data_IF_581144657808
#
_entry.id   IF_581144657808
#
_cell.length_a   1.000
_cell.length_b   1.000
_cell.length_c   1.000
_cell.angle_alpha   90.00
_cell.angle_beta   90.00
_cell.angle_gamma   90.00
#
_symmetry.space_group_name_H-M   'P 1'
#
loop_
_entity.id
_entity.type
_entity.pdbx_description
1 polymer ?
#
# COMPACT_ATOMS: atom_id res chain seq x y z
N UNK A 1 3.99 -5.28 0.09
CA UNK A 1 2.71 -4.51 0.35
C UNK A 1 2.50 -4.02 -1.35
N UNK A 2 1.12 -3.12 -0.91
CA UNK A 2 0.84 -2.63 -2.57
C UNK A 2 1.02 -1.39 -2.51
N UNK A 3 1.97 -1.49 -3.95
CA UNK A 3 2.27 0.15 -4.26
C UNK A 3 1.43 1.52 -4.61
N UNK A 4 -0.23 0.94 -4.79
CA UNK A 4 -1.25 1.71 -5.29
C UNK A 4 -1.70 1.57 -6.82
N UNK A 5 -2.19 2.41 -7.13
CA UNK A 5 -3.18 2.34 -8.35
C UNK A 5 -3.90 3.43 -8.57
N UNK A 6 -4.81 3.43 -9.54
CA UNK A 6 -5.96 4.43 -9.95
C UNK A 6 -6.60 4.70 -8.60
N UNK A 7 -6.82 5.96 -8.46
CA UNK A 7 -7.30 6.93 -7.29
C UNK A 7 -8.75 6.67 -7.14
N UNK A 8 -9.85 6.79 -8.56
CA UNK A 8 -10.91 6.39 -8.62
C UNK A 8 -10.75 4.64 -8.00
N UNK A 9 -10.22 3.92 -8.37
CA UNK A 9 -10.22 2.74 -7.80
C UNK A 9 -10.58 2.10 -6.22
N UNK A 10 -9.98 3.39 -5.76
CA UNK A 10 -9.15 3.04 -3.98
C UNK A 10 -10.66 4.22 -3.82
N UNK A 11 -11.26 5.12 -4.76
CA UNK A 11 -12.03 5.47 -4.09
C UNK A 11 -13.37 4.52 -4.47
N UNK A 12 -13.79 4.08 -5.08
CA UNK A 12 -14.88 2.93 -5.60
C UNK A 12 -14.84 1.79 -3.94
N UNK A 13 -13.32 1.45 -4.33
CA UNK A 13 -13.69 0.45 -3.28
C UNK A 13 -13.76 0.88 -1.41
N UNK A 14 -13.53 2.11 -1.40
CA UNK A 14 -14.17 2.81 -0.13
C UNK A 14 -15.63 2.90 -0.22
N UNK A 15 -16.17 3.41 -0.94
CA UNK A 15 -17.69 3.50 -1.58
C UNK A 15 -18.81 1.94 -0.70
N UNK A 16 -17.65 0.91 -1.23
CA UNK A 16 -18.46 -0.53 -0.44
C UNK A 16 -18.67 -0.63 0.79
N UNK A 17 -17.65 0.19 1.31
CA UNK A 17 -17.22 -0.71 2.98
C UNK A 17 -17.76 0.90 3.60
N UNK A 18 -18.02 1.97 3.46
CA UNK A 18 -18.47 3.04 4.33
C UNK A 18 -19.68 4.01 3.69
N UNK A 19 -20.45 4.65 4.36
CA UNK A 19 -21.66 5.39 4.22
C UNK A 19 -21.38 6.64 3.12
N UNK A 20 -22.34 7.75 2.98
CA UNK A 20 -22.00 9.11 2.52
C UNK A 20 -20.79 9.60 3.70
N UNK A 21 -20.03 9.21 3.71
CA UNK A 21 -18.59 9.72 4.59
C UNK A 21 -17.51 10.28 3.53
N UNK A 22 -16.49 11.11 4.07
CA UNK A 22 -15.44 11.63 3.08
C UNK A 22 -14.65 10.47 3.10
N UNK A 23 -13.81 10.33 1.85
CA UNK A 23 -12.97 9.18 1.20
C UNK A 23 -11.42 9.86 1.42
N UNK A 24 -11.16 11.05 0.59
CA UNK A 24 -9.94 11.89 0.21
C UNK A 24 -10.39 12.64 -0.68
N UNK A 25 -9.36 13.78 -0.32
CA UNK A 25 -9.52 15.16 -1.05
C UNK A 25 -8.27 14.98 -1.38
N UNK A 26 -8.00 15.47 -2.94
CA UNK A 26 -6.77 15.91 -3.37
C UNK A 26 -7.02 17.73 -3.30
N UNK A 27 -5.04 18.01 -2.68
CA UNK A 27 -5.40 19.81 -2.82
C UNK A 27 -4.15 20.17 -3.67
N UNK A 28 -4.24 20.84 -5.20
CA UNK A 28 -3.63 21.21 -5.73
C UNK A 28 -2.74 22.65 -5.18
N UNK A 29 -2.23 22.83 -5.86
CA UNK A 29 -1.27 24.66 -5.54
C UNK A 29 -2.65 25.50 -5.40
N UNK A 30 -3.21 25.59 -6.98
CA UNK A 30 -4.80 26.35 -7.24
C UNK A 30 -5.59 25.49 -6.22
N UNK A 31 -5.84 26.37 -5.16
CA UNK A 31 -7.41 25.85 -4.42
C UNK A 31 -8.51 25.73 -5.06
N UNK A 32 -8.78 26.56 -6.01
CA UNK A 32 -9.92 26.20 -6.95
C UNK A 32 -10.10 25.27 -8.03
N UNK A 33 -8.95 24.28 -7.60
CA UNK A 33 -8.70 22.99 -8.36
C UNK A 33 -9.04 21.51 -7.30
N UNK A 34 -9.26 22.32 -5.96
CA UNK A 34 -8.70 21.07 -4.95
C UNK A 34 -10.33 20.16 -5.60
N UNK A 35 -10.17 19.31 -4.98
CA UNK A 35 -11.20 18.31 -5.15
C UNK A 35 -11.46 16.99 -3.80
N UNK A 36 -12.55 16.82 -3.59
CA UNK A 36 -13.32 15.74 -2.48
C UNK A 36 -14.23 14.83 -2.86
N UNK A 37 -13.72 13.40 -2.56
CA UNK A 37 -14.26 12.46 -2.96
C UNK A 37 -14.64 11.81 -1.83
N UNK A 38 -15.80 11.67 -1.77
CA UNK A 38 -17.00 11.29 -0.82
C UNK A 38 -18.18 9.85 -0.91
N UNK A 39 -18.45 9.08 -0.46
CA UNK A 39 -19.43 8.14 -0.84
C UNK A 39 -20.26 8.31 -1.79
N UNK A 40 -20.79 7.56 -2.53
CA UNK A 40 -22.21 8.31 -2.90
C UNK A 40 -23.31 7.54 -2.13
N UNK A 41 -23.21 6.53 -1.53
CA UNK A 41 -24.68 5.40 -1.24
C UNK A 41 -24.49 5.09 0.33
N UNK A 42 -25.42 4.04 0.77
CA UNK A 42 -24.96 3.59 1.83
C UNK A 42 -24.24 2.40 1.89
N UNK A 43 -23.14 1.86 2.85
CA UNK A 43 -22.02 1.19 2.68
C UNK A 43 -23.08 -0.29 2.12
N UNK A 44 -22.62 -1.21 0.99
CA UNK A 44 -23.08 -2.28 0.51
C UNK A 44 -22.33 -3.38 1.57
N UNK A 45 -21.14 -3.70 2.04
CA UNK A 45 -20.98 -4.28 2.95
C UNK A 45 -21.02 -3.70 4.76
N UNK A 46 -21.83 -4.81 5.38
CA UNK A 46 -22.94 -4.15 6.19
C UNK A 46 -21.57 -3.76 7.00
N UNK A 47 -21.69 -2.86 8.16
CA UNK A 47 -20.32 -2.38 9.58
C UNK A 47 -20.21 -3.60 10.24
N UNK A 48 -21.16 -4.24 10.53
CA UNK A 48 -21.30 -5.55 11.40
C UNK A 48 -20.04 -6.53 11.10
N UNK A 49 -19.85 -6.70 9.66
CA UNK A 49 -19.09 -7.34 8.85
C UNK A 49 -17.66 -7.89 9.46
N UNK A 50 -17.06 -8.28 10.36
CA UNK A 50 -15.54 -8.27 10.86
C UNK A 50 -14.76 -7.93 9.43
N UNK A 51 -13.50 -7.17 9.71
CA UNK A 51 -12.74 -6.62 8.67
C UNK A 51 -10.90 -6.06 9.55
N UNK A 52 -10.47 -6.27 9.34
CA UNK A 52 -9.21 -5.70 9.36
C UNK A 52 -8.13 -5.33 7.80
N UNK A 53 -7.59 -4.50 8.35
CA UNK A 53 -6.28 -4.26 6.79
C UNK A 53 -5.06 -4.62 7.46
N UNK A 54 -4.14 -5.29 6.57
CA UNK A 54 -2.84 -5.53 6.21
C UNK A 54 -1.87 -4.48 5.81
N UNK A 55 -1.32 -3.83 6.58
CA UNK A 55 -0.02 -2.33 5.90
C UNK A 55 1.32 -2.63 6.15
N UNK A 56 1.84 -2.24 5.35
CA UNK A 56 3.71 -2.84 5.43
C UNK A 56 4.27 -1.18 4.56
N UNK A 57 5.57 -1.19 5.00
CA UNK A 57 6.59 0.08 4.71
C UNK A 57 6.40 -0.09 2.56
N UNK A 58 5.86 -0.49 2.17
CA UNK A 58 5.66 -1.01 1.13
C UNK A 58 4.11 -0.65 0.52
N UNK A 59 3.63 -0.04 1.28
CA UNK A 59 1.93 0.22 1.33
C UNK A 59 1.86 1.75 1.05
N UNK A 60 1.75 1.89 -0.47
CA UNK A 60 1.98 3.62 -1.13
C UNK A 60 0.46 3.89 -1.25
N UNK A 61 0.32 4.85 -1.88
CA UNK A 61 -0.61 6.24 -3.10
C UNK A 61 -1.97 5.43 -2.70
N UNK A 62 -2.75 4.87 -3.86
CA UNK A 62 -3.99 4.05 -3.96
C UNK A 62 -3.98 3.42 -2.40
N UNK A 63 -3.61 2.25 -1.89
CA UNK A 63 -3.52 1.48 -0.86
C UNK A 63 -3.50 2.15 0.53
N UNK A 64 -2.19 3.33 0.92
CA UNK A 64 -2.73 4.32 1.44
C UNK A 64 -3.59 5.29 1.75
N UNK A 65 -4.62 5.65 0.45
CA UNK A 65 -6.30 5.82 0.43
C UNK A 65 -6.97 5.18 1.42
N UNK A 66 -7.03 4.51 0.59
CA UNK A 66 -8.16 3.35 0.82
C UNK A 66 -7.81 2.89 2.33
N UNK A 67 -6.73 2.84 3.01
CA UNK A 67 -6.62 2.35 4.30
C UNK A 67 -6.80 3.06 5.44
N UNK A 68 -6.42 4.24 5.15
CA UNK A 68 -6.81 6.12 5.44
C UNK A 68 -8.27 6.15 5.62
N UNK A 69 -8.96 6.10 4.62
CA UNK A 69 -10.51 6.21 4.63
C UNK A 69 -11.19 5.30 5.50
N UNK A 70 -10.90 4.05 5.27
CA UNK A 70 -11.19 3.37 6.51
C UNK A 70 -10.96 3.09 7.57
N UNK A 71 -9.96 3.33 7.77
CA UNK A 71 -9.29 4.01 9.70
C UNK A 71 -9.69 4.99 10.12
N UNK A 72 -10.28 5.78 9.34
CA UNK A 72 -10.41 7.42 9.67
C UNK A 72 -12.08 7.46 9.57
N UNK A 73 -12.69 6.40 9.40
CA UNK A 73 -14.32 6.31 9.37
C UNK A 73 -14.80 5.45 9.80
N UNK A 74 -13.72 4.77 11.36
CA UNK A 74 -13.60 3.94 12.33
C UNK A 74 -14.38 2.50 11.93
N UNK A 75 -14.36 2.20 10.67
CA UNK A 75 -14.69 0.58 9.76
C UNK A 75 -13.43 0.02 10.05
N UNK A 76 -12.62 0.32 10.18
CA UNK A 76 -11.72 -0.69 10.30
C UNK A 76 -10.48 -1.00 11.29
N UNK A 77 -10.06 -1.85 11.83
CA UNK A 77 -8.56 -2.01 12.14
C UNK A 77 -7.69 -2.24 11.84
N UNK A 78 -6.50 -1.08 11.77
CA UNK A 78 -5.25 -1.56 10.57
C UNK A 78 -4.07 -2.30 11.48
N UNK A 79 -3.22 -3.16 10.56
CA UNK A 79 -2.52 -3.73 11.25
C UNK A 79 -1.11 -3.85 10.83
N UNK A 80 0.20 -3.99 11.55
CA UNK A 80 1.14 -4.08 10.20
C UNK A 80 2.36 -3.08 10.90
N UNK A 81 3.07 -3.15 9.50
CA UNK A 81 3.73 -1.20 9.94
C UNK A 81 3.31 -0.28 9.16
N UNK A 82 3.77 0.85 9.47
CA UNK A 82 3.96 2.24 8.68
C UNK A 82 3.94 2.41 7.46
N UNK A 83 2.77 2.77 6.72
CA UNK A 83 3.06 2.73 4.89
C UNK A 83 3.70 3.82 4.60
N UNK A 84 4.15 3.74 3.44
CA UNK A 84 5.44 4.38 2.44
C UNK A 84 5.18 5.93 2.86
N UNK A 85 4.45 6.55 2.64
CA UNK A 85 3.84 8.10 2.68
C UNK A 85 3.91 8.58 1.38
N UNK A 86 3.40 7.63 0.06
CA UNK A 86 3.42 8.12 -0.78
C UNK A 86 1.89 9.22 -1.40
N UNK A 87 2.07 10.35 -0.86
CA UNK A 87 0.81 11.19 -0.83
C UNK A 87 1.10 12.46 -1.91
N UNK A 88 1.60 12.25 -3.36
CA UNK A 88 1.72 13.16 -4.85
C UNK A 88 0.74 12.69 -5.62
N UNK A 89 0.68 13.55 -6.00
CA UNK A 89 -0.29 13.07 -7.38
C UNK A 89 0.46 14.06 -8.73
N UNK A 90 0.86 12.71 -9.50
CA UNK A 90 1.70 13.04 -10.65
C UNK A 90 1.02 12.97 -12.46
N UNK A 91 1.45 14.41 -12.55
CA UNK A 91 0.46 14.15 -14.12
C UNK A 91 1.66 13.80 -14.80
N UNK A 92 1.43 13.32 -16.20
CA UNK A 92 2.06 13.63 -17.88
C UNK A 92 1.42 14.25 -18.41
N UNK A 93 2.28 15.13 -19.24
CA UNK A 93 2.50 16.12 -19.81
C UNK A 93 2.54 15.68 -21.20
N UNK A 94 2.20 15.61 -22.33
CA UNK A 94 3.48 15.66 -23.78
C UNK A 94 3.42 16.66 -24.28
N UNK A 95 4.92 16.96 -24.77
CA UNK A 95 5.92 18.11 -25.27
C UNK A 95 5.89 17.51 -26.66
N UNK A 96 5.64 18.90 -27.82
CA UNK A 96 5.74 17.87 -29.16
C UNK A 96 6.71 19.64 -29.53
N UNK A 97 8.30 18.42 -30.02
CA UNK A 97 9.32 19.50 -30.33
C UNK A 97 9.58 19.16 -31.72
N UNK A 98 8.89 19.23 -32.38
CA UNK A 98 8.91 18.79 -34.20
C UNK A 98 8.45 17.98 -34.62
N UNK A 99 9.24 16.94 -34.47
CA UNK A 99 8.55 15.21 -35.58
C UNK A 99 8.53 14.32 -33.81
N UNK A 100 9.13 15.11 -32.85
CA UNK A 100 9.22 14.17 -31.51
C UNK A 100 8.30 14.54 -30.77
N UNK A 101 7.63 13.22 -30.04
CA UNK A 101 7.61 13.65 -28.73
C UNK A 101 7.87 13.50 -27.82
N UNK A 102 8.04 13.66 -26.65
CA UNK A 102 8.61 13.93 -25.42
C UNK A 102 7.08 13.92 -24.12
N UNK A 103 8.13 13.94 -22.87
CA UNK A 103 7.01 13.39 -21.92
C UNK A 103 7.64 14.19 -20.39
N UNK A 104 6.54 15.59 -19.72
CA UNK A 104 7.35 15.55 -18.41
C UNK A 104 6.30 14.94 -17.59
N UNK A 105 6.82 14.29 -16.43
CA UNK A 105 5.83 13.41 -15.11
C UNK A 105 6.16 15.44 -13.73
N UNK A 106 5.39 15.41 -13.50
CA UNK A 106 5.47 16.03 -12.34
C UNK A 106 4.32 15.91 -11.39
N UNK A 107 4.36 16.61 -10.03
CA UNK A 107 3.77 16.60 -9.14
C UNK A 107 2.89 17.65 -9.18
N UNK A 108 1.64 17.65 -9.02
CA UNK A 108 0.39 18.50 -9.40
C UNK A 108 -0.46 18.82 -8.01
N UNK A 109 -0.31 17.72 -7.16
CA UNK A 109 -1.13 18.02 -5.62
C UNK A 109 -0.64 17.13 -4.73
N UNK A 110 -1.24 16.84 -3.91
CA UNK A 110 -1.55 16.07 -2.68
C UNK A 110 -2.55 15.26 -2.23
N UNK A 111 -2.44 13.99 -1.68
CA UNK A 111 -3.42 13.30 -0.71
C UNK A 111 -3.81 13.88 0.57
N UNK A 112 -4.84 14.03 0.72
CA UNK A 112 -5.13 14.03 2.24
C UNK A 112 -6.63 13.36 2.30
N UNK A 113 -5.92 12.75 3.93
CA UNK A 113 -7.05 11.96 4.37
C UNK A 113 -8.67 12.78 5.17
N UNK A 114 -9.02 11.48 5.11
CA UNK A 114 -11.08 12.29 6.07
C UNK A 114 -10.73 13.11 7.15
N UNK A 115 -9.76 12.84 8.28
CA UNK A 115 -9.32 13.36 9.26
C UNK A 115 -8.54 15.21 8.94
N UNK A 116 -8.10 15.54 7.76
CA UNK A 116 -7.52 16.13 7.41
C UNK A 116 -5.98 16.34 7.49
N UNK A 117 -5.13 15.28 7.38
CA UNK A 117 -3.74 15.10 7.71
C UNK A 117 -3.68 14.94 6.14
N UNK A 118 -2.19 14.96 5.85
CA UNK A 118 -1.59 15.04 4.77
C UNK A 118 -0.79 13.17 4.14
N UNK A 119 -1.78 12.51 3.47
CA UNK A 119 -0.51 11.29 2.96
C UNK A 119 1.12 11.53 3.11
N UNK A 120 1.57 12.69 2.17
CA UNK A 120 2.28 12.93 2.04
C UNK A 120 4.00 13.11 3.43
N UNK A 121 4.89 12.27 3.23
CA UNK A 121 6.00 12.23 3.79
C UNK A 121 6.96 13.39 3.49
N UNK A 122 6.67 14.31 4.03
CA UNK A 122 7.56 15.54 3.61
C UNK A 122 9.35 15.09 4.24
N UNK A 123 10.22 15.40 3.60
CA UNK A 123 11.80 15.40 3.74
C UNK A 123 12.36 16.72 4.06
N UNK A 124 12.98 16.95 5.12
CA UNK A 124 13.66 15.72 6.21
C UNK A 124 12.48 15.85 7.58
N UNK A 125 11.89 14.61 7.35
CA UNK A 125 11.58 14.35 8.53
C UNK A 125 12.80 13.24 8.99
N UNK A 126 13.30 13.72 10.05
CA UNK A 126 14.09 12.60 10.37
C UNK A 126 13.19 11.33 11.21
N UNK A 127 14.06 10.19 10.57
CA UNK A 127 13.13 9.13 10.79
C UNK A 127 12.90 9.02 12.32
N UNK A 128 13.56 9.50 13.25
CA UNK A 128 13.37 9.31 14.86
C UNK A 128 12.15 10.19 15.65
N UNK A 129 11.56 11.21 14.74
CA UNK A 129 10.15 12.00 15.59
C UNK A 129 8.95 10.71 15.21
N UNK A 130 8.69 10.34 16.19
CA UNK A 130 7.49 9.43 16.89
C UNK A 130 6.49 10.26 16.62
N UNK A 131 6.25 11.22 16.34
CA UNK A 131 5.49 12.20 16.13
C UNK A 131 4.70 12.86 15.19
N UNK A 132 5.59 12.65 14.01
CA UNK A 132 5.27 13.09 12.59
C UNK A 132 4.17 12.65 12.14
N UNK A 133 3.44 13.42 11.53
CA UNK A 133 2.22 12.78 11.07
C UNK A 133 2.27 12.88 9.55
N UNK A 134 2.09 11.74 8.91
CA UNK A 134 2.37 11.31 7.45
C UNK A 134 1.76 10.29 7.15
N UNK A 135 1.82 9.51 6.13
CA UNK A 135 1.39 8.11 5.32
C UNK A 135 -0.14 7.61 6.84
N UNK A 136 -0.07 5.92 6.94
CA UNK A 136 -0.95 5.70 7.62
C UNK A 136 -0.26 4.32 8.49
N UNK A 137 -0.19 4.78 9.97
CA UNK A 137 -0.16 4.10 10.60
C UNK A 137 -0.98 3.18 11.08
N UNK A 138 -0.65 2.27 11.62
CA UNK A 138 -1.14 0.83 12.48
C UNK A 138 -2.25 1.73 13.67
N UNK A 139 -3.08 0.65 14.34
CA UNK A 139 -3.87 1.55 15.03
C UNK A 139 -2.97 0.91 16.15
N UNK A 140 -3.33 1.76 17.12
CA UNK A 140 -2.75 1.56 18.73
C UNK A 140 -2.90 0.13 19.16
N UNK A 141 -1.51 -0.20 19.66
CA UNK A 141 -1.55 -1.44 20.17
C UNK A 141 -1.16 -2.83 19.08
N UNK A 142 -1.42 -2.23 17.28
CA UNK A 142 -1.46 -3.44 16.56
C UNK A 142 -0.12 -3.05 15.47
N UNK A 143 0.29 -1.95 16.20
CA UNK A 143 2.30 -2.37 15.14
C UNK A 143 2.95 -3.50 15.73
N UNK A 144 3.46 -4.37 14.07
CA UNK A 144 4.11 -5.21 14.05
C UNK A 144 5.25 -5.37 13.56
N UNK A 145 6.43 -4.90 13.91
CA UNK A 145 7.60 -4.19 13.19
C UNK A 145 8.46 -5.87 12.85
N UNK A 146 8.90 -6.01 11.66
CA UNK A 146 9.93 -6.98 11.50
C UNK A 146 11.28 -6.83 11.50
N UNK A 147 12.17 -7.63 11.98
CA UNK A 147 13.54 -7.54 11.60
C UNK A 147 14.22 -7.26 10.15
N UNK A 148 14.62 -6.68 10.11
CA UNK A 148 15.27 -6.48 8.78
C UNK A 148 15.71 -7.61 8.23
N UNK A 149 16.28 -8.69 8.78
CA UNK A 149 16.59 -10.58 8.39
C UNK A 149 15.21 -11.05 7.84
N UNK A 150 14.08 -10.48 9.03
CA UNK A 150 13.09 -11.05 8.67
C UNK A 150 12.14 -10.26 7.31
N UNK A 151 12.31 -9.34 6.89
CA UNK A 151 11.96 -8.49 5.74
C UNK A 151 12.63 -8.87 4.55
N UNK A 152 13.93 -8.92 4.64
CA UNK A 152 14.52 -9.65 3.50
C UNK A 152 14.51 -10.74 3.51
N UNK A 153 14.09 -11.81 3.94
CA UNK A 153 13.64 -13.42 4.16
C UNK A 153 12.63 -12.98 3.02
N UNK A 154 11.58 -12.37 3.82
CA UNK A 154 9.86 -12.05 2.98
C UNK A 154 10.37 -11.86 1.58
N UNK A 155 10.71 -10.79 0.86
CA UNK A 155 11.43 -10.10 0.00
C UNK A 155 11.94 -11.54 -1.12
N UNK A 156 13.34 -12.21 -0.43
CA UNK A 156 14.17 -13.13 -1.15
C UNK A 156 12.75 -14.28 -1.56
N UNK A 157 11.73 -14.66 -0.72
CA UNK A 157 10.75 -15.69 -0.79
C UNK A 157 9.93 -15.12 -1.62
N UNK A 158 9.26 -13.65 -1.84
CA UNK A 158 8.63 -13.73 -2.68
C UNK A 158 9.53 -13.24 -4.20
N UNK A 159 10.24 -13.44 -4.26
CA UNK A 159 11.04 -13.61 -5.78
C UNK A 159 11.13 -14.30 -6.00
N UNK A 160 11.32 -15.48 -5.75
CA UNK A 160 11.88 -16.63 -5.52
C UNK A 160 10.45 -17.75 -5.96
N UNK A 161 8.87 -17.16 -5.87
CA UNK A 161 7.81 -17.63 -6.08
C UNK A 161 7.13 -16.68 -7.49
N UNK A 162 8.01 -16.01 -7.82
CA UNK A 162 7.52 -15.33 -8.91
C UNK A 162 8.39 -15.46 -10.24
N UNK A 163 9.61 -15.96 -10.08
CA UNK A 163 10.21 -16.15 -11.27
C UNK A 163 9.94 -17.94 -11.54
N UNK A 164 9.44 -17.88 -12.09
CA UNK A 164 9.50 -19.27 -13.35
C UNK A 164 10.76 -20.10 -13.46
N UNK A 165 10.58 -20.61 -12.72
CA UNK A 165 12.07 -22.20 -12.49
C UNK A 165 11.85 -22.33 -13.84
N UNK A 166 13.17 -22.99 -14.67
CA UNK A 166 13.34 -23.60 -15.60
C UNK A 166 12.85 -24.76 -15.12
N UNK A 167 11.94 -25.61 -15.63
CA UNK A 167 11.74 -27.10 -15.75
C UNK A 167 12.78 -27.73 -15.96
N UNK A 168 14.09 -28.43 -15.03
CA UNK A 168 15.21 -29.17 -15.29
C UNK A 168 14.50 -30.64 -16.04
N UNK A 169 14.23 -30.15 -17.23
CA UNK A 169 14.30 -31.25 -18.23
C UNK A 169 15.94 -31.39 -18.84
N UNK A 170 16.46 -32.87 -17.65
CA UNK A 170 17.70 -33.48 -18.14
C UNK A 170 16.84 -34.23 -19.44
N UNK A 171 17.62 -33.40 -21.01
CA UNK A 171 17.62 -33.67 -22.03
C UNK A 171 17.22 -32.60 -22.75
N UNK A 172 19.04 -31.71 -23.38
CA UNK A 172 18.89 -31.34 -24.40
C UNK A 172 20.30 -30.46 -24.36
N UNK A 173 21.01 -30.65 -24.72
CA UNK A 173 22.77 -30.31 -24.99
C UNK A 173 22.82 -29.14 -26.20
N UNK A 174 22.27 -27.94 -25.61
CA UNK A 174 21.72 -26.19 -25.82
C UNK A 174 22.60 -25.25 -25.12
N UNK A 175 23.49 -24.84 -24.71
CA UNK A 175 23.62 -23.56 -23.93
C UNK A 175 23.26 -22.30 -24.43
N UNK A 176 22.07 -21.89 -23.66
CA UNK A 176 22.13 -20.54 -23.79
C UNK A 176 23.10 -19.55 -23.54
N UNK A 177 24.25 -19.03 -24.35
CA UNK A 177 25.21 -18.22 -24.03
C UNK A 177 24.27 -16.69 -23.91
N UNK A 178 24.09 -16.63 -22.31
CA UNK A 178 23.93 -15.86 -21.93
C UNK A 178 24.87 -14.91 -20.87
N UNK A 179 25.22 -13.89 -20.64
CA UNK A 179 26.48 -13.32 -19.42
C UNK A 179 25.56 -12.65 -18.23
N UNK A 180 25.16 -13.16 -17.08
CA UNK A 180 25.41 -12.80 -16.09
C UNK A 180 24.95 -13.90 -14.85
N UNK A 181 25.85 -14.14 -13.77
CA UNK A 181 25.69 -14.13 -12.65
C UNK A 181 24.68 -15.11 -12.13
N UNK A 182 24.93 -16.38 -12.64
CA UNK A 182 23.64 -17.48 -11.38
C UNK A 182 23.41 -16.99 -10.43
N UNK A 183 22.63 -16.12 -10.03
CA UNK A 183 22.10 -16.24 -8.61
C UNK A 183 21.57 -17.79 -7.77
N UNK A 184 22.98 -18.49 -7.39
CA UNK A 184 22.62 -19.61 -6.00
C UNK A 184 20.90 -19.04 -5.44
N UNK A 185 20.03 -19.18 -5.75
CA UNK A 185 19.02 -19.33 -5.06
C UNK A 185 19.01 -20.79 -3.93
N UNK A 186 19.27 -20.39 -2.64
CA UNK A 186 18.91 -21.59 -1.69
C UNK A 186 17.74 -21.77 -2.32
N UNK A 187 17.36 -23.47 -2.04
CA UNK A 187 15.95 -23.99 -2.47
C UNK A 187 15.28 -23.89 -1.45
N UNK A 188 15.74 -23.58 0.36
CA UNK A 188 15.00 -23.96 1.25
C UNK A 188 14.41 -22.16 1.64
N UNK A 189 13.10 -22.56 1.77
CA UNK A 189 12.39 -20.89 2.25
C UNK A 189 12.95 -20.59 3.81
N UNK A 190 13.34 -19.75 3.60
CA UNK A 190 13.64 -19.23 5.25
C UNK A 190 12.25 -18.08 5.98
N UNK A 191 11.93 -18.24 4.96
CA UNK A 191 10.18 -17.74 5.97
C UNK A 191 9.71 -18.23 7.10
N UNK A 192 9.31 -17.79 8.11
CA UNK A 192 8.73 -18.18 9.47
C UNK A 192 7.50 -19.08 8.81
N UNK A 193 7.45 -19.89 9.36
CA UNK A 193 6.21 -20.90 8.84
C UNK A 193 4.29 -19.74 9.24
N UNK A 194 4.62 -19.11 10.25
CA UNK A 194 3.22 -18.32 10.77
C UNK A 194 3.55 -16.90 9.77
N UNK A 195 3.31 -16.27 9.39
CA UNK A 195 3.20 -14.48 9.11
C UNK A 195 2.37 -13.73 10.20
N UNK A 196 3.77 -12.98 11.12
CA UNK A 196 3.93 -11.99 12.40
C UNK A 196 2.53 -11.32 12.30
N UNK A 197 2.04 -10.26 11.09
CA UNK A 197 1.10 -9.41 10.55
C UNK A 197 -0.62 -10.51 10.42
N UNK A 198 -0.68 -11.32 9.95
CA UNK A 198 -1.67 -12.52 9.63
C UNK A 198 -1.68 -12.93 11.18
N UNK A 199 -1.02 -13.80 12.25
CA UNK A 199 -1.27 -14.08 13.09
C UNK A 199 -2.24 -12.75 14.61
N UNK A 200 -1.32 -11.84 13.98
CA UNK A 200 -1.65 -10.69 15.30
C UNK A 200 -3.84 -10.00 14.87
N UNK A 201 -3.47 -10.13 13.40
CA UNK A 201 -4.65 -10.17 12.74
C UNK A 201 -5.77 -11.26 12.97
N UNK A 202 -5.50 -12.22 13.26
CA UNK A 202 -6.46 -13.80 13.73
C UNK A 202 -6.63 -13.40 14.75
N UNK A 203 -5.60 -12.97 15.84
CA UNK A 203 -5.72 -12.42 17.36
C UNK A 203 -7.18 -11.74 17.71
N UNK A 204 -6.67 -10.48 16.61
CA UNK A 204 -7.99 -9.84 16.98
C UNK A 204 -9.29 -10.17 16.23
N UNK A 205 -9.50 -10.47 15.85
CA UNK A 205 -10.73 -10.84 14.70
C UNK A 205 -11.30 -12.33 16.08
N UNK A 206 -10.49 -13.16 16.52
CA UNK A 206 -10.92 -14.14 17.59
C UNK A 206 -11.05 -13.41 18.75
N UNK A 207 -10.83 -12.63 19.18
CA UNK A 207 -11.09 -11.81 20.10
C UNK A 207 -12.06 -10.82 21.05
N UNK A 208 -12.98 -10.32 19.11
CA UNK A 208 -14.22 -9.20 19.57
C UNK A 208 -15.71 -10.65 19.17
N UNK A 209 -16.19 -10.52 20.01
CA UNK A 209 -17.38 -11.01 19.79
C UNK A 209 -18.27 -9.73 18.74
N UNK A 210 -18.21 -10.22 17.30
CA UNK A 210 -19.10 -9.55 16.44
C UNK A 210 -20.10 -9.29 16.06
N UNK A 211 -20.79 -10.39 16.96
CA UNK A 211 -22.47 -10.51 17.19
C UNK A 211 -22.89 -9.18 18.15
N UNK A 212 -22.94 -7.99 17.73
CA UNK A 212 -24.38 -7.11 18.57
C UNK A 212 -25.05 -5.75 17.60
#
# INVERSE_FOLDING_TARGET
>A
GNGGGLLNTAVDVCDLFINQQKIVSVRFRNTQQNRSYEGTADATIDATTPMVILIDENSASASEITTACLQDNERVVVIGQRSYGKGSVQDVEILQAGDEEHAIKFTIAHFWRPNGQNIHRREPVEQTDANAVWGVRPTEGYEVVLTSEQQAANQQDRLRRFVIQPQSNETNNESPTAPATSVEFDQKSTKPKVDPHLQKAIEYLNQRDFAA
#
